data_IF_457572157539
#
_entry.id   IF_457572157539
#
_cell.length_a   1.000
_cell.length_b   1.000
_cell.length_c   1.000
_cell.angle_alpha   90.00
_cell.angle_beta   90.00
_cell.angle_gamma   90.00
#
_symmetry.space_group_name_H-M   'P 1'
#
loop_
_entity.id
_entity.type
_entity.pdbx_description
1 polymer ?
#
# COMPACT_ATOMS: atom_id res chain seq x y z
N UNK A 1 48.42 -32.03 -63.46
CA UNK A 1 48.90 -32.89 -62.75
C UNK A 1 47.95 -33.30 -62.11
N UNK A 2 47.47 -34.62 -62.25
CA UNK A 2 47.00 -35.36 -61.22
C UNK A 2 45.77 -34.78 -60.47
N UNK A 3 44.49 -35.55 -61.13
CA UNK A 3 43.89 -36.64 -60.56
C UNK A 3 43.61 -37.18 -59.15
N UNK A 4 42.55 -36.62 -58.69
CA UNK A 4 41.62 -37.90 -58.35
C UNK A 4 40.59 -37.66 -57.55
N UNK A 5 39.21 -38.19 -58.07
CA UNK A 5 37.75 -38.53 -57.75
C UNK A 5 37.03 -38.22 -56.23
N UNK A 6 36.04 -38.11 -57.65
CA UNK A 6 34.90 -38.42 -57.41
C UNK A 6 34.15 -38.49 -56.24
N UNK A 7 32.68 -38.91 -55.63
CA UNK A 7 31.88 -38.93 -56.74
C UNK A 7 30.09 -38.65 -55.77
N UNK A 8 29.19 -38.27 -56.39
CA UNK A 8 27.66 -38.45 -56.19
C UNK A 8 27.41 -39.35 -55.22
N UNK A 9 25.98 -38.92 -54.50
CA UNK A 9 24.99 -38.25 -54.84
C UNK A 9 23.62 -38.67 -54.25
N UNK A 10 22.72 -37.98 -53.66
CA UNK A 10 21.41 -38.12 -53.48
C UNK A 10 20.84 -38.99 -52.17
N UNK A 11 19.26 -38.80 -52.09
CA UNK A 11 18.17 -38.32 -51.26
C UNK A 11 17.75 -38.79 -50.19
N UNK A 12 17.57 -38.10 -49.22
CA UNK A 12 16.43 -39.04 -48.25
C UNK A 12 15.65 -37.58 -47.87
N UNK A 13 14.01 -37.71 -48.20
CA UNK A 13 12.75 -37.69 -47.64
C UNK A 13 13.00 -36.25 -46.87
N UNK A 14 12.21 -35.21 -47.96
CA UNK A 14 10.99 -34.85 -47.08
C UNK A 14 9.72 -35.21 -45.93
N UNK A 15 9.70 -35.44 -44.93
CA UNK A 15 8.25 -35.10 -44.00
C UNK A 15 7.95 -34.08 -43.57
N UNK A 16 6.92 -34.09 -44.05
CA UNK A 16 5.91 -32.71 -43.55
C UNK A 16 5.17 -33.54 -42.15
N UNK A 17 5.34 -32.07 -41.53
CA UNK A 17 4.77 -32.39 -39.81
C UNK A 17 3.74 -31.92 -40.37
N UNK A 18 2.22 -32.57 -40.25
CA UNK A 18 1.31 -32.04 -40.20
C UNK A 18 0.49 -32.44 -38.97
N UNK A 19 -0.45 -31.15 -38.63
CA UNK A 19 -0.90 -31.26 -37.04
C UNK A 19 -1.62 -31.96 -36.48
N UNK A 20 -1.72 -33.01 -35.55
CA UNK A 20 -1.94 -33.83 -34.94
C UNK A 20 -3.46 -33.15 -34.38
N UNK A 21 -4.50 -33.34 -35.26
CA UNK A 21 -5.60 -33.35 -34.86
C UNK A 21 -5.99 -33.96 -33.34
N UNK A 22 -6.88 -34.38 -32.42
CA UNK A 22 -7.52 -34.86 -31.39
C UNK A 22 -9.00 -34.55 -31.67
N UNK A 23 -10.24 -35.40 -32.22
CA UNK A 23 -11.01 -35.90 -33.00
C UNK A 23 -12.11 -35.71 -31.67
N UNK A 24 -13.00 -35.19 -31.45
CA UNK A 24 -14.42 -35.60 -30.57
C UNK A 24 -14.84 -34.26 -30.85
N UNK A 25 -16.12 -33.78 -31.75
CA UNK A 25 -17.21 -33.28 -31.38
C UNK A 25 -17.84 -34.04 -32.63
N UNK A 26 -19.46 -34.41 -31.95
CA UNK A 26 -20.43 -34.44 -32.89
C UNK A 26 -21.15 -35.90 -33.39
N UNK A 27 -22.04 -35.97 -32.67
CA UNK A 27 -23.07 -36.55 -33.12
C UNK A 27 -24.00 -36.79 -31.81
N UNK A 28 -24.86 -36.01 -32.05
CA UNK A 28 -26.76 -36.12 -32.24
C UNK A 28 -27.19 -37.07 -31.33
N UNK A 29 -28.23 -36.18 -30.23
CA UNK A 29 -29.20 -35.91 -30.71
C UNK A 29 -30.62 -37.30 -30.91
N UNK A 30 -31.01 -37.69 -29.95
CA UNK A 30 -32.46 -37.89 -30.00
C UNK A 30 -32.81 -38.49 -28.84
N UNK A 31 -33.48 -37.55 -27.53
CA UNK A 31 -34.36 -37.52 -26.85
C UNK A 31 -34.92 -36.57 -26.64
N UNK A 32 -36.21 -36.22 -27.34
CA UNK A 32 -36.82 -35.33 -27.55
C UNK A 32 -37.85 -36.22 -26.18
N UNK A 33 -38.79 -35.05 -25.65
CA UNK A 33 -40.10 -35.69 -25.25
C UNK A 33 -40.41 -36.26 -24.03
N UNK A 34 -40.26 -35.39 -22.94
CA UNK A 34 -41.64 -35.40 -21.75
C UNK A 34 -41.62 -34.12 -20.93
N UNK A 35 -42.70 -33.46 -21.05
CA UNK A 35 -42.74 -32.55 -20.02
C UNK A 35 -42.57 -30.55 -19.87
N UNK A 36 -42.48 -30.05 -20.91
CA UNK A 36 -43.41 -28.60 -20.74
C UNK A 36 -44.45 -29.13 -19.54
N UNK A 37 -44.16 -28.74 -18.69
CA UNK A 37 -44.94 -28.16 -17.45
C UNK A 37 -44.06 -27.46 -16.36
N UNK A 38 -44.60 -26.44 -16.03
CA UNK A 38 -44.49 -25.14 -14.81
C UNK A 38 -43.37 -24.46 -15.26
N UNK A 39 -43.29 -24.10 -16.08
CA UNK A 39 -42.56 -22.66 -16.00
C UNK A 39 -43.61 -21.69 -15.19
N UNK A 40 -43.24 -21.12 -14.52
CA UNK A 40 -44.40 -19.78 -13.60
C UNK A 40 -44.55 -20.22 -12.32
N UNK A 41 -43.22 -20.27 -11.62
CA UNK A 41 -43.00 -20.07 -9.96
C UNK A 41 -41.72 -19.86 -9.79
N UNK A 42 -40.80 -18.75 -9.87
CA UNK A 42 -39.65 -17.90 -8.77
C UNK A 42 -39.64 -16.45 -9.27
N UNK A 43 -40.63 -15.99 -9.05
CA UNK A 43 -39.99 -14.65 -9.00
C UNK A 43 -40.37 -13.51 -8.12
N UNK A 44 -41.18 -14.51 -7.30
CA UNK A 44 -41.83 -13.67 -5.89
C UNK A 44 -41.06 -14.51 -4.18
N UNK A 45 -39.97 -13.81 -3.99
CA UNK A 45 -39.23 -14.12 -2.37
C UNK A 45 -38.37 -12.88 -2.00
N UNK A 46 -38.69 -11.88 -2.10
CA UNK A 46 -37.96 -10.48 -1.65
C UNK A 46 -39.36 -9.41 -1.26
N UNK A 47 -39.98 -9.51 -0.64
CA UNK A 47 -40.98 -8.42 -0.32
C UNK A 47 -41.41 -8.79 0.94
N UNK A 48 -41.04 -8.73 2.14
CA UNK A 48 -42.16 -8.94 3.32
C UNK A 48 -40.94 -8.23 4.36
N UNK A 49 -41.41 -7.03 4.29
CA UNK A 49 -41.68 -6.43 6.04
C UNK A 49 -42.26 -4.44 6.00
N UNK A 50 -43.69 -5.25 5.44
CA UNK A 50 -44.28 -3.70 5.89
C UNK A 50 -44.88 -3.59 7.42
N UNK A 51 -44.18 -3.05 8.22
CA UNK A 51 -45.04 -2.42 9.61
C UNK A 51 -45.73 -1.58 9.33
N UNK A 52 -47.28 -1.37 9.44
CA UNK A 52 -48.28 -0.58 9.80
C UNK A 52 -48.69 -0.87 11.17
N UNK A 53 -48.80 0.08 11.58
CA UNK A 53 -49.25 0.72 12.98
C UNK A 53 -50.34 1.46 13.25
N UNK A 54 -51.43 0.82 13.83
CA UNK A 54 -52.58 0.89 14.44
C UNK A 54 -53.11 2.75 14.66
N UNK A 55 -54.14 3.22 14.12
CA UNK A 55 -55.29 4.34 14.59
C UNK A 55 -55.64 3.49 15.46
N UNK A 56 -56.08 4.41 16.42
CA UNK A 56 -57.03 4.03 17.63
C UNK A 56 -57.97 5.09 17.96
N UNK A 57 -59.01 5.81 17.35
CA UNK A 57 -59.82 6.14 17.58
C UNK A 57 -60.97 5.52 18.46
N UNK A 58 -61.31 5.52 19.89
CA UNK A 58 -62.40 5.46 20.33
C UNK A 58 -62.64 6.83 20.46
N UNK A 59 -64.22 6.86 20.39
CA UNK A 59 -65.12 7.80 21.01
C UNK A 59 -66.69 7.13 20.71
N UNK A 60 -67.33 6.59 22.34
CA UNK A 60 -68.70 7.48 22.42
C UNK A 60 -69.03 6.75 23.69
N UNK A 61 -69.34 7.63 24.95
CA UNK A 61 -70.18 8.09 25.60
C UNK A 61 -71.36 7.29 26.69
N UNK A 62 -71.93 7.40 27.43
CA UNK A 62 -71.61 8.36 29.18
C UNK A 62 -72.38 8.57 29.99
N UNK A 63 -72.63 8.69 31.55
CA UNK A 63 -73.23 8.47 32.44
C UNK A 63 -73.30 8.63 34.00
N UNK A 64 -73.50 9.08 34.69
CA UNK A 64 -73.28 10.25 35.45
C UNK A 64 -72.77 10.89 36.79
N UNK A 65 -73.23 11.93 37.38
CA UNK A 65 -72.13 12.49 38.34
C UNK A 65 -72.37 11.94 40.05
N UNK A 66 -71.24 12.12 40.67
CA UNK A 66 -71.08 12.51 42.48
C UNK A 66 -70.18 13.85 42.64
N UNK A 67 -71.01 14.13 43.34
CA UNK A 67 -71.01 15.19 44.27
C UNK A 67 -69.15 16.33 44.76
N UNK A 68 -70.26 17.87 44.70
CA UNK A 68 -69.83 19.06 45.03
C UNK A 68 -69.68 18.76 46.09
N UNK A 69 -68.19 18.78 46.31
CA UNK A 69 -68.07 19.75 47.52
C UNK A 69 -67.73 20.61 47.96
N UNK A 70 -68.26 21.61 48.69
CA UNK A 70 -67.55 23.14 48.57
C UNK A 70 -66.85 23.27 49.59
N UNK A 71 -65.65 23.78 49.72
CA UNK A 71 -64.41 23.80 51.14
C UNK A 71 -63.57 25.19 50.60
N UNK A 72 -64.53 26.23 51.62
CA UNK A 72 -63.59 27.37 51.46
C UNK A 72 -61.96 27.80 51.68
N UNK A 73 -61.75 28.75 51.02
CA UNK A 73 -60.87 29.55 50.97
C UNK A 73 -59.50 29.69 52.06
N UNK A 74 -59.15 30.26 50.90
CA UNK A 74 -57.87 31.13 51.29
C UNK A 74 -56.86 32.00 49.88
N UNK A 75 -57.50 33.53 49.87
CA UNK A 75 -56.96 33.88 49.32
C UNK A 75 -55.39 34.22 49.37
N UNK A 76 -54.31 34.28 48.78
CA UNK A 76 -53.16 34.58 48.61
C UNK A 76 -52.49 34.93 47.46
N UNK A 77 -53.24 36.20 46.99
CA UNK A 77 -52.25 36.89 46.37
C UNK A 77 -50.72 36.90 45.52
N UNK A 78 -50.51 36.70 44.49
CA UNK A 78 -49.68 38.11 44.08
C UNK A 78 -49.22 37.56 42.69
N UNK A 79 -49.49 37.70 41.77
CA UNK A 79 -48.99 37.76 40.25
C UNK A 79 -47.79 39.11 40.64
N UNK A 80 -46.68 37.87 40.17
CA UNK A 80 -44.93 38.70 40.33
C UNK A 80 -44.64 37.91 38.62
N UNK A 81 -44.72 38.96 37.33
CA UNK A 81 -44.24 38.62 36.04
C UNK A 81 -42.49 38.06 36.93
N UNK A 82 -42.26 36.70 36.56
CA UNK A 82 -40.94 36.74 36.07
C UNK A 82 -40.53 36.54 34.86
N UNK A 83 -40.65 37.90 34.49
CA UNK A 83 -39.98 38.29 33.31
C UNK A 83 -38.29 36.65 33.48
N UNK A 84 -38.90 35.78 32.04
CA UNK A 84 -37.66 35.15 31.64
C UNK A 84 -36.93 35.65 30.75
N UNK A 85 -35.43 36.50 31.60
CA UNK A 85 -34.63 36.47 30.60
C UNK A 85 -34.17 35.30 30.39
N UNK A 86 -34.79 35.02 29.13
CA UNK A 86 -33.95 34.64 28.11
C UNK A 86 -32.88 35.47 27.36
N UNK A 87 -31.39 35.22 28.36
CA UNK A 87 -30.57 36.18 27.62
C UNK A 87 -29.99 35.26 26.21
N UNK A 88 -30.24 36.22 25.29
CA UNK A 88 -29.64 35.49 23.76
C UNK A 88 -28.58 35.21 24.03
N UNK A 89 -28.31 33.55 23.74
CA UNK A 89 -27.06 33.58 23.74
C UNK A 89 -26.65 33.73 22.45
N UNK A 90 -25.98 34.74 22.09
CA UNK A 90 -25.01 35.57 20.46
C UNK A 90 -24.05 34.76 20.76
N UNK A 91 -23.93 33.51 20.51
CA UNK A 91 -23.19 32.51 20.27
C UNK A 91 -23.12 32.51 18.39
N UNK A 92 -23.14 34.16 17.91
CA UNK A 92 -22.74 34.45 16.87
C UNK A 92 -21.26 33.81 16.48
N UNK A 93 -20.70 33.26 15.73
CA UNK A 93 -19.53 32.50 15.69
C UNK A 93 -19.11 33.68 15.06
N UNK A 94 -17.93 34.48 15.22
CA UNK A 94 -17.19 35.55 14.49
C UNK A 94 -16.17 35.05 13.75
N UNK A 95 -16.45 36.22 13.20
CA UNK A 95 -15.17 35.82 12.16
C UNK A 95 -13.83 35.05 12.75
N UNK A 96 -13.47 35.78 13.39
CA UNK A 96 -12.18 35.47 14.13
C UNK A 96 -12.57 34.17 15.16
N UNK A 97 -13.35 33.45 15.36
CA UNK A 97 -13.60 32.20 15.77
C UNK A 97 -13.61 31.27 14.87
N UNK A 98 -14.07 31.85 13.56
CA UNK A 98 -13.74 31.08 12.50
C UNK A 98 -12.49 30.71 11.85
N UNK A 99 -11.98 31.75 11.72
CA UNK A 99 -10.47 31.41 11.64
C UNK A 99 -9.35 30.62 12.52
N UNK A 100 -9.77 30.48 14.11
CA UNK A 100 -9.31 29.82 14.88
C UNK A 100 -9.79 28.54 15.01
N UNK A 101 -11.06 27.91 14.38
CA UNK A 101 -11.68 26.46 13.94
C UNK A 101 -11.14 26.24 13.17
N UNK A 102 -10.76 27.11 12.06
CA UNK A 102 -10.59 26.36 10.75
C UNK A 102 -9.43 26.58 10.76
N UNK A 103 -8.45 27.69 10.59
CA UNK A 103 -7.17 27.77 10.50
C UNK A 103 -6.34 26.87 11.37
N UNK A 104 -6.51 26.78 12.58
CA UNK A 104 -5.86 26.28 13.35
C UNK A 104 -5.71 24.72 12.91
N UNK A 105 -6.79 23.57 12.38
CA UNK A 105 -6.59 22.87 11.82
C UNK A 105 -6.03 22.71 10.73
N UNK A 106 -6.40 23.56 9.91
CA UNK A 106 -5.40 24.19 8.50
C UNK A 106 -4.18 24.11 8.89
N UNK A 107 -3.93 24.80 9.48
CA UNK A 107 -2.09 25.05 9.33
C UNK A 107 -1.21 24.04 10.27
N UNK A 108 -2.41 23.49 10.86
CA UNK A 108 -1.70 22.47 11.72
C UNK A 108 -1.33 20.58 10.83
N UNK A 109 -2.39 21.22 9.62
CA UNK A 109 -2.24 19.93 8.73
C UNK A 109 -1.11 20.12 7.48
N UNK A 110 -1.40 21.55 7.60
CA UNK A 110 -0.14 22.32 6.35
C UNK A 110 1.30 21.57 7.36
N UNK A 111 1.36 22.13 8.63
CA UNK A 111 2.69 21.91 9.54
C UNK A 111 2.98 20.35 9.36
N UNK A 112 2.30 19.32 9.80
CA UNK A 112 2.19 18.20 9.47
C UNK A 112 2.87 17.62 7.88
N UNK A 113 2.23 18.19 7.40
CA UNK A 113 2.72 17.91 5.99
C UNK A 113 3.80 18.22 5.10
N UNK A 114 4.18 19.38 5.72
CA UNK A 114 5.66 20.15 5.56
C UNK A 114 6.67 19.38 5.88
N UNK A 115 6.38 18.88 7.19
CA UNK A 115 7.47 18.59 8.66
C UNK A 115 7.65 16.80 9.41
N UNK A 116 6.32 16.72 8.99
CA UNK A 116 6.54 15.13 9.22
C UNK A 116 6.01 14.30 7.99
N UNK A 117 5.46 14.69 7.42
CA UNK A 117 4.57 13.57 6.25
C UNK A 117 4.96 13.81 4.82
N UNK A 118 5.45 12.60 3.90
CA UNK A 118 5.66 12.77 2.78
C UNK A 118 4.17 12.05 1.54
N UNK A 119 3.83 12.77 0.65
CA UNK A 119 3.32 11.80 -0.40
C UNK A 119 3.77 11.47 -1.36
N UNK A 120 4.14 10.54 -2.04
CA UNK A 120 4.67 9.95 -3.45
C UNK A 120 4.17 8.99 -3.62
N UNK A 121 4.14 9.46 -4.98
CA UNK A 121 3.73 8.40 -6.16
C UNK A 121 4.87 7.40 -6.49
N UNK A 122 4.64 5.92 -7.06
CA UNK A 122 5.13 4.86 -7.38
C UNK A 122 5.29 4.57 -8.86
N UNK A 123 6.37 5.19 -9.15
CA UNK A 123 6.62 5.19 -10.95
C UNK A 123 7.33 3.80 -11.76
N UNK A 124 7.53 2.86 -10.68
CA UNK A 124 8.87 1.93 -11.11
C UNK A 124 8.14 0.42 -10.92
N UNK A 125 8.73 -0.79 -11.24
CA UNK A 125 8.16 -1.89 -10.94
C UNK A 125 9.10 -2.52 -9.84
N UNK A 126 10.25 -1.45 -9.38
CA UNK A 126 11.40 -2.53 -8.86
C UNK A 126 11.27 -2.84 -7.32
N UNK A 127 10.33 -2.47 -6.54
CA UNK A 127 9.18 -2.88 -5.35
C UNK A 127 7.96 -3.57 -5.30
N UNK A 128 7.75 -4.55 -6.78
CA UNK A 128 6.83 -5.23 -6.73
C UNK A 128 6.88 -6.40 -5.54
N UNK A 129 5.70 -6.67 -5.40
CA UNK A 129 5.10 -7.84 -4.26
C UNK A 129 4.62 -6.90 -2.82
N UNK A 130 5.53 -5.63 -3.04
CA UNK A 130 5.76 -4.91 -1.77
C UNK A 130 4.92 -3.77 -2.37
N UNK A 131 4.95 -2.71 -3.34
CA UNK A 131 4.29 -1.33 -3.73
C UNK A 131 4.33 -1.86 -5.82
N UNK A 132 3.24 -1.79 -6.20
CA UNK A 132 3.43 -1.38 -7.80
C UNK A 132 3.62 -0.12 -8.13
N UNK A 133 3.47 0.23 -9.54
CA UNK A 133 3.43 1.32 -10.14
C UNK A 133 1.96 1.97 -10.11
N UNK A 134 1.99 3.41 -9.64
CA UNK A 134 0.80 3.73 -9.52
C UNK A 134 -0.04 3.89 -8.09
N UNK A 135 0.70 3.24 -6.99
CA UNK A 135 0.34 3.41 -5.87
C UNK A 135 1.13 4.72 -4.71
N UNK A 136 0.32 5.11 -4.16
CA UNK A 136 1.08 6.52 -3.88
C UNK A 136 1.16 5.82 -2.00
N UNK A 137 2.12 6.27 -1.90
CA UNK A 137 2.90 6.07 -0.34
C UNK A 137 3.00 7.45 0.74
N UNK A 138 2.46 7.27 1.79
CA UNK A 138 3.05 7.92 2.82
C UNK A 138 4.12 7.89 3.75
N UNK A 139 5.46 8.57 3.36
CA UNK A 139 6.61 8.25 4.14
C UNK A 139 6.66 9.20 5.45
N UNK A 140 7.13 8.73 6.63
CA UNK A 140 7.67 9.67 7.89
C UNK A 140 8.88 10.35 7.55
N UNK A 141 8.73 11.67 7.17
CA UNK A 141 10.00 12.10 7.06
C UNK A 141 11.13 12.67 8.45
N UNK A 142 10.61 11.92 9.70
CA UNK A 142 11.14 12.04 10.67
C UNK A 142 12.36 11.00 11.09
N UNK A 143 12.52 10.09 10.04
CA UNK A 143 13.83 8.79 9.63
C UNK A 143 14.15 9.73 8.61
N UNK A 144 15.96 9.94 8.72
CA UNK A 144 16.82 9.52 9.98
C UNK A 144 16.89 10.82 10.48
N UNK A 145 16.09 12.30 10.32
CA UNK A 145 16.50 12.84 11.32
C UNK A 145 16.17 12.97 13.04
N UNK A 146 15.41 12.10 13.29
CA UNK A 146 14.99 12.16 14.39
C UNK A 146 14.76 10.77 14.95
N UNK A 147 14.94 9.86 13.75
CA UNK A 147 14.54 8.70 14.21
C UNK A 147 15.75 7.73 13.69
N UNK A 148 16.96 6.83 13.86
CA UNK A 148 17.63 6.19 13.06
C UNK A 148 16.95 4.88 11.89
N UNK A 149 17.48 5.31 11.07
CA UNK A 149 17.82 4.26 10.23
C UNK A 149 17.67 2.59 10.72
N UNK A 150 17.02 1.78 10.08
CA UNK A 150 17.05 0.10 10.32
C UNK A 150 16.80 -0.47 8.88
N UNK A 151 17.67 -1.71 8.94
CA UNK A 151 17.80 -2.67 8.24
C UNK A 151 16.13 -3.19 8.00
N UNK A 152 15.62 -3.38 6.84
CA UNK A 152 14.16 -3.34 6.47
C UNK A 152 13.41 -2.42 5.98
N UNK A 153 13.75 -1.22 6.29
CA UNK A 153 13.00 0.07 6.14
C UNK A 153 12.87 0.36 4.69
N UNK A 154 11.63 0.43 4.48
CA UNK A 154 11.26 1.05 2.78
C UNK A 154 12.07 2.68 2.74
N UNK A 155 12.75 2.96 2.65
CA UNK A 155 13.38 4.21 2.21
C UNK A 155 12.75 5.15 0.69
N UNK A 156 12.66 6.26 0.77
CA UNK A 156 12.61 7.45 -0.01
C UNK A 156 13.91 8.07 -0.35
N UNK A 157 14.84 8.28 -1.21
CA UNK A 157 15.58 9.05 -0.95
C UNK A 157 15.98 9.69 -2.64
N UNK A 158 16.29 10.70 -3.24
CA UNK A 158 16.83 11.38 -4.16
C UNK A 158 17.97 10.92 -4.71
N UNK A 159 17.99 10.39 -6.34
CA UNK A 159 18.90 9.83 -6.77
C UNK A 159 20.29 10.67 -6.89
N UNK A 160 21.02 9.97 -6.32
CA UNK A 160 22.37 10.43 -6.05
C UNK A 160 22.87 10.47 -7.24
N UNK A 161 23.38 9.66 -8.49
CA UNK A 161 24.30 9.36 -9.30
C UNK A 161 23.59 9.42 -10.48
N UNK A 162 22.45 9.99 -10.89
CA UNK A 162 21.58 9.60 -12.10
C UNK A 162 21.06 8.31 -12.25
N UNK A 163 20.53 7.70 -11.27
CA UNK A 163 20.39 5.97 -11.61
C UNK A 163 18.83 5.64 -12.18
N UNK A 164 18.24 7.48 -12.40
CA UNK A 164 17.33 7.59 -13.24
C UNK A 164 17.46 7.94 -14.73
N UNK A 165 17.12 7.76 -15.85
CA UNK A 165 17.37 8.26 -16.74
C UNK A 165 16.49 9.74 -16.87
N UNK A 166 16.60 10.54 -17.64
CA UNK A 166 16.27 12.03 -17.48
C UNK A 166 14.85 12.23 -18.28
N UNK A 167 14.63 11.12 -18.79
CA UNK A 167 12.94 11.20 -18.59
C UNK A 167 12.35 10.56 -17.57
N UNK A 168 12.80 10.08 -16.20
CA UNK A 168 12.40 9.61 -15.48
C UNK A 168 12.28 10.91 -14.18
N UNK A 169 14.08 11.61 -14.43
CA UNK A 169 13.71 12.51 -13.76
C UNK A 169 13.55 14.17 -13.58
N UNK A 170 12.74 14.46 -14.30
CA UNK A 170 12.34 15.55 -15.01
C UNK A 170 10.79 15.54 -14.93
N UNK A 171 10.03 14.37 -14.36
CA UNK A 171 8.55 14.64 -14.12
C UNK A 171 8.57 15.07 -13.04
N UNK A 172 7.08 15.31 -12.59
CA UNK A 172 6.36 15.85 -11.65
C UNK A 172 6.59 14.60 -10.27
N UNK A 173 7.43 14.62 -10.12
CA UNK A 173 7.43 13.62 -8.62
C UNK A 173 8.87 12.65 -9.03
N UNK A 174 9.66 13.69 -10.16
CA UNK A 174 11.24 12.56 -10.29
C UNK A 174 11.97 12.74 -10.02
N UNK A 175 13.29 12.18 -9.92
CA UNK A 175 14.34 12.19 -8.95
C UNK A 175 14.55 11.73 -7.37
N UNK A 176 13.08 10.44 -7.54
CA UNK A 176 13.26 10.15 -6.22
C UNK A 176 13.30 8.69 -6.52
N UNK A 177 13.10 7.89 -5.96
CA UNK A 177 13.73 6.89 -5.53
C UNK A 177 13.22 5.90 -4.33
N UNK A 178 12.52 4.67 -4.43
CA UNK A 178 12.18 4.01 -3.00
C UNK A 178 12.65 2.85 -3.55
N UNK A 179 13.50 2.27 -2.16
CA UNK A 179 14.00 0.70 -2.07
C UNK A 179 14.22 0.37 -0.61
N UNK A 180 13.93 -1.13 -0.74
CA UNK A 180 14.56 -1.42 0.90
C UNK A 180 16.03 -1.71 1.51
N UNK A 181 15.98 -0.79 2.43
CA UNK A 181 17.63 -0.61 3.02
C UNK A 181 18.35 -2.11 3.95
N UNK A 182 19.19 -2.22 2.93
CA UNK A 182 19.58 -3.72 3.42
C UNK A 182 21.20 -3.44 3.80
N UNK A 183 22.09 -2.44 4.00
CA UNK A 183 22.92 -2.19 4.57
C UNK A 183 22.79 -0.98 5.44
N UNK A 184 23.50 -1.05 6.91
CA UNK A 184 23.45 -0.07 7.14
C UNK A 184 25.39 0.86 7.54
N UNK A 185 25.73 1.84 7.66
CA UNK A 185 27.28 2.00 7.39
C UNK A 185 27.63 0.91 8.92
N UNK A 186 28.95 0.70 8.14
CA UNK A 186 30.01 -0.65 8.76
C UNK A 186 29.06 -1.37 8.16
N UNK A 187 28.07 -2.21 7.64
CA UNK A 187 27.62 -3.10 7.18
C UNK A 187 28.65 -4.23 5.92
N UNK A 188 28.81 -5.42 5.84
CA UNK A 188 29.54 -5.92 4.94
C UNK A 188 28.66 -6.71 4.28
N UNK A 189 27.71 -5.91 2.69
CA UNK A 189 27.13 -7.01 2.27
C UNK A 189 26.94 -7.59 1.21
N UNK A 190 26.92 -8.73 1.18
CA UNK A 190 27.84 -9.60 -0.13
C UNK A 190 26.12 -10.65 -0.48
N UNK A 191 26.85 -11.06 -1.56
CA UNK A 191 26.50 -12.48 -2.08
C UNK A 191 27.08 -13.17 -3.18
N UNK A 192 26.81 -14.76 -2.72
CA UNK A 192 28.31 -15.29 -4.17
C UNK A 192 27.64 -15.33 -5.36
N UNK A 193 26.15 -14.77 -5.61
CA UNK A 193 25.47 -15.00 -6.63
C UNK A 193 24.32 -15.45 -6.62
N UNK A 194 23.47 -16.54 -8.02
CA UNK A 194 22.30 -17.20 -7.89
C UNK A 194 22.21 -18.08 -7.45
N UNK A 195 21.43 -18.27 -6.52
CA UNK A 195 20.88 -19.59 -5.37
C UNK A 195 21.39 -19.07 -4.27
N UNK A 196 22.12 -17.82 -4.09
CA UNK A 196 23.21 -17.64 -2.64
C UNK A 196 22.09 -16.87 -1.71
N UNK A 197 22.09 -16.91 -0.59
CA UNK A 197 21.22 -15.67 -0.22
C UNK A 197 22.06 -14.17 -0.19
N UNK A 198 21.68 -13.22 0.54
CA UNK A 198 22.10 -12.12 0.87
C UNK A 198 23.09 -12.82 2.29
N UNK A 199 24.28 -12.32 2.12
CA UNK A 199 24.95 -12.02 4.03
C UNK A 199 25.25 -10.63 4.19
N UNK A 200 24.65 -10.24 5.47
CA UNK A 200 25.71 -9.52 5.79
C UNK A 200 26.31 -9.61 7.29
N UNK A 201 27.22 -8.70 7.38
CA UNK A 201 28.84 -9.04 8.60
C UNK A 201 28.74 -11.19 8.74
N UNK A 202 28.32 -11.88 7.37
CA UNK A 202 28.76 -12.98 7.49
C UNK A 202 27.98 -13.67 7.92
N UNK A 203 26.47 -13.21 8.29
CA UNK A 203 25.23 -13.71 8.58
C UNK A 203 24.07 -13.70 7.44
N UNK A 204 23.88 -15.01 7.20
CA UNK A 204 22.45 -15.10 6.19
C UNK A 204 21.28 -14.60 6.37
N UNK A 205 20.68 -13.67 5.51
CA UNK A 205 19.34 -13.22 5.99
C UNK A 205 18.28 -14.20 4.87
N UNK A 206 16.88 -14.29 5.31
CA UNK A 206 15.95 -15.19 4.89
C UNK A 206 14.80 -14.16 4.54
N UNK A 207 14.88 -13.79 2.67
CA UNK A 207 14.27 -12.47 2.20
C UNK A 207 12.71 -13.14 2.21
N UNK A 208 12.79 -14.54 2.01
CA UNK A 208 11.55 -15.03 1.60
C UNK A 208 9.95 -14.61 1.97
N UNK A 209 10.10 -13.46 2.94
CA UNK A 209 8.71 -12.93 3.25
C UNK A 209 8.53 -11.65 2.21
N UNK A 210 9.33 -11.09 1.68
CA UNK A 210 9.07 -9.58 0.98
C UNK A 210 9.71 -10.15 -0.50
N UNK A 211 10.69 -11.33 -0.63
CA UNK A 211 10.89 -11.60 -2.39
C UNK A 211 10.05 -12.67 -2.58
N UNK A 212 9.76 -12.22 -4.47
CA UNK A 212 9.04 -13.55 -5.14
C UNK A 212 9.38 -14.60 -4.75
N UNK A 213 8.46 -15.89 -4.36
CA UNK A 213 8.83 -17.20 -4.74
C UNK A 213 9.49 -17.40 -5.91
N UNK A 214 11.14 -18.42 -5.43
CA UNK A 214 11.84 -18.45 -6.92
C UNK A 214 12.91 -17.57 -7.62
N UNK A 215 12.27 -16.25 -7.26
CA UNK A 215 13.51 -15.15 -7.85
C UNK A 215 14.60 -15.39 -6.70
N UNK A 216 16.51 -15.22 -7.55
CA UNK A 216 17.43 -15.55 -6.21
C UNK A 216 17.46 -13.86 -5.78
N UNK A 217 18.05 -13.92 -4.97
CA UNK A 217 18.44 -12.52 -4.17
C UNK A 217 19.69 -11.70 -4.84
N UNK A 218 20.18 -11.91 -5.48
CA UNK A 218 21.00 -11.63 -6.97
C UNK A 218 21.77 -12.91 -7.71
N UNK A 219 21.32 -12.06 -9.11
CA UNK A 219 21.68 -12.93 -10.23
C UNK A 219 23.61 -13.15 -10.12
N UNK A 220 23.69 -12.23 -9.56
CA UNK A 220 25.49 -12.06 -9.81
C UNK A 220 26.01 -12.09 -8.74
N UNK A 221 27.17 -12.41 -8.12
CA UNK A 221 28.20 -12.22 -7.29
C UNK A 221 28.29 -10.74 -6.75
N UNK A 222 28.49 -9.97 -5.49
CA UNK A 222 29.16 -9.14 -5.43
C UNK A 222 29.48 -8.70 -3.57
N UNK A 223 30.50 -7.68 -3.39
CA UNK A 223 30.63 -7.86 -1.49
C UNK A 223 31.01 -6.13 -1.66
N UNK A 224 30.17 -5.62 -0.96
CA UNK A 224 30.27 -4.18 -0.66
C UNK A 224 30.14 -3.92 1.15
N UNK A 225 31.05 -3.58 1.17
CA UNK A 225 31.15 -2.81 2.64
C UNK A 225 30.42 -1.31 2.94
N UNK A 226 29.43 -1.33 3.61
CA UNK A 226 28.74 0.18 3.36
C UNK A 226 29.74 1.57 4.26
N UNK A 227 29.85 2.51 3.61
CA UNK A 227 30.85 3.09 3.92
C UNK A 227 30.22 4.32 5.38
N UNK A 228 30.71 5.48 6.10
CA UNK A 228 29.93 6.15 6.91
C UNK A 228 29.30 7.02 6.23
N UNK A 229 27.93 7.66 6.84
CA UNK A 229 26.83 8.61 6.16
C UNK A 229 26.17 7.55 5.23
N UNK A 230 26.38 6.30 4.54
CA UNK A 230 25.71 5.87 3.28
C UNK A 230 24.86 4.88 3.76
N UNK A 231 23.92 4.36 2.88
CA UNK A 231 23.36 3.11 3.22
C UNK A 231 22.95 2.45 1.75
N UNK A 232 23.34 0.79 1.59
CA UNK A 232 23.12 -0.14 0.85
C UNK A 232 21.95 -0.32 0.52
N UNK A 233 20.82 0.03 -0.39
CA UNK A 233 19.54 -0.18 -0.91
C UNK A 233 19.30 -1.50 -1.56
N UNK A 234 18.38 -1.80 -1.72
CA UNK A 234 17.88 -2.80 -2.74
C UNK A 234 16.86 -3.05 -2.91
N UNK A 235 15.86 -3.23 -4.47
CA UNK A 235 14.38 -3.62 -4.71
C UNK A 235 14.10 -4.67 -4.27
N UNK A 236 13.05 -5.07 -3.93
CA UNK A 236 12.21 -6.25 -3.83
C UNK A 236 11.89 -7.31 -4.72
N UNK A 237 11.96 -6.68 -5.89
CA UNK A 237 11.60 -7.25 -7.09
C UNK A 237 12.95 -7.08 -7.57
N UNK A 238 13.91 -8.22 -7.72
CA UNK A 238 15.25 -8.84 -6.98
C UNK A 238 15.71 -8.49 -8.43
N UNK A 239 15.19 -8.91 -9.55
CA UNK A 239 15.56 -9.12 -11.47
C UNK A 239 14.99 -8.10 -11.73
N UNK A 240 13.97 -7.32 -11.08
CA UNK A 240 13.81 -5.82 -12.02
C UNK A 240 14.27 -5.11 -11.25
N UNK A 241 15.64 -4.46 -10.64
CA UNK A 241 15.42 -3.53 -9.78
C UNK A 241 17.36 -2.58 -10.33
N UNK A 242 17.52 -1.73 -11.04
CA UNK A 242 18.09 -0.73 -10.44
C UNK A 242 19.25 -0.68 -9.07
N UNK A 243 19.61 -0.89 -8.52
CA UNK A 243 19.45 -0.47 -7.41
C UNK A 243 21.15 -0.72 -6.93
N UNK A 244 21.70 -0.95 -5.91
CA UNK A 244 23.12 -0.20 -5.17
C UNK A 244 23.59 -1.11 -5.99
N UNK A 245 23.36 -2.96 -6.21
CA UNK A 245 23.95 -3.91 -6.59
C UNK A 245 24.65 -3.27 -8.10
N UNK A 246 23.78 -3.08 -8.77
CA UNK A 246 23.88 -2.49 -10.29
C UNK A 246 25.20 -0.84 -10.49
N UNK A 247 25.06 0.12 -9.30
CA UNK A 247 25.74 1.25 -9.59
C UNK A 247 27.25 1.23 -8.95
N UNK A 248 27.84 0.16 -8.90
CA UNK A 248 29.28 0.52 -7.82
C UNK A 248 29.89 0.87 -8.88
N UNK A 249 29.82 1.01 -9.39
CA UNK A 249 30.71 2.08 -10.54
C UNK A 249 30.46 3.87 -10.30
N UNK A 250 29.48 4.01 -9.42
CA UNK A 250 28.91 5.87 -10.02
C UNK A 250 29.71 6.57 -8.91
N UNK A 251 30.94 5.93 -8.56
CA UNK A 251 31.63 6.73 -7.80
C UNK A 251 31.35 6.36 -5.89
N UNK A 252 30.20 6.58 -5.46
CA UNK A 252 29.99 6.11 -4.52
C UNK A 252 29.69 4.80 -3.89
N UNK A 253 30.20 3.35 -5.10
CA UNK A 253 29.93 2.26 -4.62
C UNK A 253 28.58 1.73 -4.72
N UNK A 254 27.90 2.41 -5.72
CA UNK A 254 26.23 2.11 -5.48
C UNK A 254 25.96 2.43 -3.98
N UNK A 255 26.00 2.77 -3.36
CA UNK A 255 25.88 3.46 -1.44
C UNK A 255 25.08 5.01 -2.31
N UNK A 256 23.73 4.88 -0.96
CA UNK A 256 22.75 5.96 -0.83
C UNK A 256 23.90 6.68 0.18
N UNK A 257 23.60 8.14 0.06
CA UNK A 257 23.92 9.04 1.16
C UNK A 257 22.60 9.41 1.96
N UNK A 258 22.98 9.22 3.36
CA UNK A 258 21.77 9.34 4.34
C UNK A 258 21.37 10.94 4.08
N UNK A 259 21.85 11.10 3.80
CA UNK A 259 21.36 12.85 3.73
C UNK A 259 20.42 12.78 2.45
N UNK A 260 20.14 12.36 1.62
CA UNK A 260 19.79 12.13 0.67
C UNK A 260 18.27 11.08 0.91
N UNK A 261 18.44 10.33 1.59
CA UNK A 261 16.91 10.01 2.06
C UNK A 261 16.17 10.96 2.87
N UNK A 262 14.70 10.74 2.28
CA UNK A 262 13.65 11.38 2.50
C UNK A 262 12.85 11.32 3.28
N UNK A 263 12.77 9.79 3.42
CA UNK A 263 11.82 9.60 4.57
C UNK A 263 11.58 8.05 4.30
N UNK A 264 10.88 7.31 5.23
CA UNK A 264 10.93 6.41 5.37
C UNK A 264 9.14 5.73 5.43
N UNK A 265 8.78 5.08 4.10
CA UNK A 265 7.69 4.50 3.63
C UNK A 265 7.10 3.76 4.96
N UNK A 266 5.47 4.04 4.89
CA UNK A 266 4.62 3.74 6.19
C UNK A 266 3.51 3.09 5.50
N UNK A 267 2.75 3.68 4.58
CA UNK A 267 1.43 3.32 4.08
C UNK A 267 1.31 3.57 2.85
N UNK A 268 0.47 2.90 2.43
CA UNK A 268 -0.31 2.95 0.36
C UNK A 268 -1.31 2.89 0.89
N UNK A 269 -1.98 4.44 0.71
CA UNK A 269 -3.33 5.15 1.01
C UNK A 269 -4.29 5.03 -0.21
N UNK A 270 -3.27 4.84 -1.48
CA UNK A 270 -4.23 5.06 -2.73
C UNK A 270 -3.22 3.72 -3.37
N UNK A 271 -4.40 3.22 -4.04
CA UNK A 271 -5.72 3.30 -4.19
C UNK A 271 -6.55 2.35 -3.00
N UNK A 272 -7.55 2.66 -3.23
CA UNK A 272 -8.04 2.40 -1.77
C UNK A 272 -8.50 0.50 -1.92
N UNK A 273 -8.56 -0.19 -2.92
CA UNK A 273 -8.77 -1.45 -2.27
C UNK A 273 -7.09 -2.06 -2.44
N UNK A 274 -6.31 -0.70 -2.63
CA UNK A 274 -4.32 -1.86 -1.54
C UNK A 274 -4.25 -0.78 -0.71
N UNK A 275 -4.72 -0.81 0.09
CA UNK A 275 -4.63 0.32 1.36
C UNK A 275 -4.01 -0.26 2.42
N UNK A 276 -2.62 -0.42 3.19
CA UNK A 276 -1.95 -1.25 4.07
C UNK A 276 -1.11 -0.52 4.28
N UNK A 277 -0.34 -1.12 5.68
CA UNK A 277 0.96 -1.07 6.13
C UNK A 277 1.91 -1.29 5.43
N UNK A 278 3.30 -0.86 5.27
CA UNK A 278 4.12 -1.02 4.61
C UNK A 278 5.33 -2.32 5.68
N UNK A 279 5.53 -2.90 5.62
CA UNK A 279 6.03 -4.14 6.56
C UNK A 279 7.85 -3.75 6.22
N UNK A 280 8.43 -3.22 7.26
CA UNK A 280 9.79 -2.96 7.29
C UNK A 280 10.75 -4.48 7.46
N UNK A 281 9.82 -5.54 7.69
CA UNK A 281 10.57 -6.76 7.70
C UNK A 281 11.56 -6.86 8.56
N UNK A 282 11.71 -6.13 9.78
CA UNK A 282 12.97 -6.07 10.54
C UNK A 282 13.13 -7.75 11.03
N UNK A 283 12.36 -8.68 11.57
CA UNK A 283 12.77 -9.83 12.03
C UNK A 283 13.74 -10.73 10.83
N UNK A 284 13.99 -9.81 9.55
CA UNK A 284 14.48 -10.68 8.92
C UNK A 284 15.85 -10.21 9.35
N UNK A 285 16.23 -9.30 9.82
CA UNK A 285 17.32 -8.79 10.24
C UNK A 285 18.04 -8.95 11.73
N UNK A 286 16.50 -9.66 12.50
CA UNK A 286 17.34 -9.65 13.76
C UNK A 286 18.27 -10.41 14.07
N UNK A 287 18.55 -11.46 13.24
CA UNK A 287 20.24 -12.08 14.02
C UNK A 287 21.53 -11.46 13.55
N UNK A 288 21.61 -10.21 12.35
CA UNK A 288 22.53 -9.64 11.85
C UNK A 288 23.35 -8.63 13.11
N UNK A 289 24.22 -9.11 13.21
CA UNK A 289 24.97 -8.82 14.18
C UNK A 289 25.57 -7.39 13.85
N UNK A 290 24.97 -6.25 14.91
CA UNK A 290 25.48 -4.68 14.41
C UNK A 290 27.06 -4.53 13.93
N UNK A 291 27.11 -3.68 13.04
CA UNK A 291 28.74 -3.43 12.46
C UNK A 291 29.54 -3.54 13.39
N UNK A 292 30.79 -4.15 13.09
CA UNK A 292 31.61 -4.11 14.24
C UNK A 292 32.14 -2.96 14.09
N UNK A 293 32.21 -1.88 14.40
CA UNK A 293 33.30 -0.67 15.01
C UNK A 293 34.45 -0.87 15.04
N UNK A 294 34.93 -0.33 13.79
CA UNK A 294 36.49 -0.40 13.27
C UNK A 294 36.96 0.60 14.39
N UNK A 295 37.80 0.23 15.90
CA UNK A 295 38.15 0.83 16.40
C UNK A 295 39.29 2.08 15.46
N UNK A 296 39.10 3.22 15.90
CA UNK A 296 39.78 4.06 15.27
C UNK A 296 40.97 4.54 16.71
#
# INVERSE_FOLDING_TARGET
>A
MQDDQDNESLPISVIAETPSANPLQSADAAVTDAANAAADAESSARDLRTLQVADHGVDVTPVPPAVVVVGRGSQKTVARHAKSAAEPDDGGFTLRDFFIWCGIPVLIVLLIRIFLVGFYEIPSRSMMDTIVPGDRVVASKLTPKYFDLQRGDVVVFKDPNNWLSAEQSNGLGGGFLIKRLIGLPGDTVECKGAGQPITINGVAINESSYIRPGVDPSAFPFSVTVTEGHVFVMGDNRANSADSRYHQDDGDHGLVPISDVVGTGLVTYWPLNRIGVLDAHHGVFANVPDPTSSAS
#
